data_IF_325309436844
#
_entry.id   IF_325309436844
#
_cell.length_a   1.000
_cell.length_b   1.000
_cell.length_c   1.000
_cell.angle_alpha   90.00
_cell.angle_beta   90.00
_cell.angle_gamma   90.00
#
_symmetry.space_group_name_H-M   'P 1'
#
loop_
_entity.id
_entity.type
_entity.pdbx_description
1 polymer ?
#
# COMPACT_ATOMS: atom_id res chain seq x y z
N UNK A 1 -39.24 -55.86 45.96
CA UNK A 1 -38.66 -56.60 44.85
C UNK A 1 -39.00 -55.33 43.84
N UNK A 2 -38.39 -54.37 43.34
CA UNK A 2 -38.78 -53.83 42.25
C UNK A 2 -37.59 -51.97 42.07
N UNK A 3 -36.37 -52.48 41.73
CA UNK A 3 -35.35 -51.64 41.17
C UNK A 3 -36.15 -50.33 40.53
N UNK A 4 -35.95 -49.23 41.27
CA UNK A 4 -36.33 -47.55 40.71
C UNK A 4 -34.87 -46.94 40.18
N UNK A 5 -35.03 -47.06 38.97
CA UNK A 5 -33.68 -46.51 38.08
C UNK A 5 -33.94 -45.03 37.95
N UNK A 6 -32.87 -44.35 38.62
CA UNK A 6 -32.87 -43.03 38.92
C UNK A 6 -31.97 -42.60 37.49
N UNK A 7 -32.57 -42.08 36.32
CA UNK A 7 -32.17 -41.12 35.65
C UNK A 7 -31.07 -40.41 36.09
N UNK A 8 -30.30 -39.75 35.61
CA UNK A 8 -29.73 -38.52 35.88
C UNK A 8 -29.65 -37.83 34.52
N UNK A 9 -30.74 -36.81 34.14
CA UNK A 9 -30.26 -36.33 32.82
C UNK A 9 -29.05 -35.74 33.39
N UNK A 10 -27.72 -35.29 32.74
CA UNK A 10 -26.71 -34.20 32.93
C UNK A 10 -27.05 -33.11 31.77
N UNK A 11 -27.77 -31.92 32.07
CA UNK A 11 -27.87 -30.92 31.30
C UNK A 11 -26.68 -30.26 31.36
N UNK A 12 -25.99 -30.83 29.74
CA UNK A 12 -24.75 -30.02 29.55
C UNK A 12 -25.51 -28.74 29.02
N UNK A 13 -25.00 -27.72 29.81
CA UNK A 13 -25.51 -26.04 29.39
C UNK A 13 -24.22 -25.57 29.14
N UNK A 14 -24.45 -25.90 27.32
CA UNK A 14 -23.28 -25.24 26.32
C UNK A 14 -23.15 -23.38 26.63
N UNK A 15 -22.51 -23.13 27.46
CA UNK A 15 -22.10 -21.63 27.83
C UNK A 15 -21.83 -20.85 26.37
N UNK A 16 -22.56 -20.28 25.53
CA UNK A 16 -22.23 -19.95 24.63
C UNK A 16 -21.97 -18.15 25.09
N UNK A 17 -20.39 -17.95 24.97
CA UNK A 17 -20.06 -16.58 25.39
C UNK A 17 -20.36 -16.30 24.36
N UNK A 18 -21.69 -14.92 24.45
CA UNK A 18 -21.84 -14.28 23.46
C UNK A 18 -20.73 -13.14 23.55
N UNK A 19 -19.90 -12.82 22.68
CA UNK A 19 -18.77 -11.76 22.64
C UNK A 19 -19.74 -10.38 22.23
N UNK A 20 -20.61 -10.26 23.12
CA UNK A 20 -21.33 -8.79 22.35
C UNK A 20 -19.67 -7.82 22.81
N UNK A 21 -19.71 -6.71 20.78
CA UNK A 21 -18.72 -6.18 20.96
C UNK A 21 -19.13 -4.77 22.41
N UNK A 22 -17.73 -4.52 22.75
CA UNK A 22 -17.85 -3.81 23.96
C UNK A 22 -18.10 -2.62 23.29
N UNK A 23 -19.06 -2.26 24.28
CA UNK A 23 -19.76 -0.77 24.00
C UNK A 23 -18.83 0.56 24.71
N UNK A 24 -18.02 1.17 23.56
CA UNK A 24 -17.27 2.26 24.54
C UNK A 24 -17.96 3.22 24.17
N UNK A 25 -18.01 3.77 25.78
CA UNK A 25 -18.92 4.97 25.88
C UNK A 25 -18.29 6.11 26.83
N UNK A 26 -17.17 5.49 27.85
CA UNK A 26 -16.95 6.29 28.97
C UNK A 26 -15.40 7.29 28.02
N UNK A 27 -14.80 8.07 28.45
CA UNK A 27 -13.47 9.03 27.95
C UNK A 27 -12.47 8.06 27.98
N UNK A 28 -12.59 7.02 28.83
CA UNK A 28 -11.25 6.63 29.13
C UNK A 28 -11.42 5.36 28.21
N UNK A 29 -12.64 4.70 27.86
CA UNK A 29 -12.96 3.32 26.62
C UNK A 29 -12.48 4.28 25.46
N UNK A 30 -12.96 5.45 25.48
CA UNK A 30 -12.25 6.23 24.25
C UNK A 30 -11.31 6.25 23.89
N UNK A 31 -10.59 6.76 24.83
CA UNK A 31 -9.09 6.79 24.74
C UNK A 31 -8.20 5.75 24.35
N UNK A 32 -8.14 4.83 25.29
CA UNK A 32 -8.15 3.19 25.09
C UNK A 32 -7.84 2.82 23.86
N UNK A 33 -9.68 3.03 23.42
CA UNK A 33 -9.38 2.60 22.04
C UNK A 33 -8.87 3.33 20.98
N UNK A 34 -8.94 4.35 21.14
CA UNK A 34 -7.94 5.36 20.02
C UNK A 34 -6.36 4.87 20.32
N UNK A 35 -6.11 4.84 21.04
CA UNK A 35 -4.52 4.23 20.96
C UNK A 35 -4.35 2.55 20.66
N UNK A 36 -4.99 1.82 20.68
CA UNK A 36 -5.31 0.67 20.28
C UNK A 36 -5.26 0.78 18.42
N UNK A 37 -5.94 2.11 17.93
CA UNK A 37 -6.46 2.30 16.72
C UNK A 37 -4.81 2.67 16.21
N UNK A 38 -4.42 3.47 16.75
CA UNK A 38 -3.43 4.18 16.38
C UNK A 38 -2.07 3.26 16.22
N UNK A 39 -1.91 2.25 16.72
CA UNK A 39 -0.94 0.93 17.17
C UNK A 39 -1.59 0.23 15.96
N UNK A 40 -2.54 -0.26 15.83
CA UNK A 40 -3.23 -0.96 14.65
C UNK A 40 -2.38 -0.17 13.30
N UNK A 41 -3.15 1.02 13.11
CA UNK A 41 -2.42 1.63 11.90
C UNK A 41 -1.04 1.50 11.80
N UNK A 42 0.14 1.64 12.65
CA UNK A 42 1.35 1.53 12.83
C UNK A 42 1.48 0.27 11.98
N UNK A 43 1.49 -0.62 12.94
CA UNK A 43 1.33 -2.11 12.35
C UNK A 43 1.28 -2.11 10.95
N UNK A 44 -0.25 -2.20 10.59
CA UNK A 44 -1.05 -2.33 9.36
C UNK A 44 0.12 -1.27 8.08
N UNK A 45 0.46 -0.21 8.27
CA UNK A 45 1.76 0.83 7.87
C UNK A 45 2.70 -0.31 7.54
N UNK A 46 3.50 -0.58 8.30
CA UNK A 46 5.13 -1.58 8.69
C UNK A 46 4.68 -2.88 7.54
N UNK A 47 3.60 -3.07 7.35
CA UNK A 47 2.96 -4.60 6.61
C UNK A 47 3.68 -5.59 7.73
N UNK A 48 3.33 -5.29 8.68
CA UNK A 48 3.96 -6.35 10.23
C UNK A 48 2.70 -7.72 9.87
N UNK A 49 2.91 -8.34 9.91
CA UNK A 49 2.18 -9.88 10.40
C UNK A 49 2.21 -10.19 11.66
N UNK A 50 1.26 -9.66 12.53
CA UNK A 50 1.28 -10.54 13.55
C UNK A 50 0.16 -11.04 14.19
N UNK A 51 0.04 -12.16 15.28
CA UNK A 51 -0.62 -12.85 15.82
C UNK A 51 -1.37 -12.36 16.67
N UNK A 52 -2.42 -11.54 16.36
CA UNK A 52 -3.14 -10.99 17.28
C UNK A 52 -3.72 -11.30 18.77
N UNK A 53 -4.33 -12.47 18.80
CA UNK A 53 -4.57 -13.01 20.51
C UNK A 53 -2.95 -13.22 21.28
N UNK A 54 -1.82 -13.29 20.53
CA UNK A 54 -0.47 -13.43 21.30
C UNK A 54 0.27 -11.95 21.67
N UNK A 55 -0.08 -11.31 20.83
CA UNK A 55 0.33 -9.57 20.87
C UNK A 55 -0.88 -8.97 22.31
N UNK A 56 -1.37 -9.28 22.01
CA UNK A 56 -2.77 -8.53 22.88
C UNK A 56 -2.41 -9.46 24.43
N UNK A 57 -1.65 -10.55 24.43
CA UNK A 57 -2.08 -11.32 25.86
C UNK A 57 -0.54 -10.41 26.27
N UNK A 58 0.68 -10.44 25.76
CA UNK A 58 1.67 -9.85 26.29
C UNK A 58 1.54 -8.07 26.58
N UNK A 59 0.42 -7.50 25.88
CA UNK A 59 0.13 -6.12 26.28
C UNK A 59 -0.93 -6.14 27.80
N UNK A 60 -1.64 -7.50 28.04
CA UNK A 60 -2.42 -7.40 28.68
C UNK A 60 -1.62 -7.94 30.04
N UNK A 61 -0.31 -9.03 29.92
CA UNK A 61 0.50 -9.26 30.75
C UNK A 61 1.59 -8.12 31.58
N UNK A 62 1.70 -7.48 30.66
CA UNK A 62 2.81 -6.13 30.84
C UNK A 62 2.31 -5.31 31.91
N UNK A 63 0.76 -4.96 31.51
CA UNK A 63 -0.01 -3.59 32.48
C UNK A 63 -0.33 -4.35 33.55
N UNK A 64 -0.74 -5.58 33.42
CA UNK A 64 -1.11 -5.96 34.93
C UNK A 64 0.30 -6.78 36.22
N UNK A 65 1.45 -6.30 35.13
CA UNK A 65 3.17 -6.59 35.75
C UNK A 65 2.81 -8.00 36.29
N UNK A 66 2.39 -8.97 35.28
CA UNK A 66 2.60 -10.58 35.43
C UNK A 66 3.68 -10.82 34.72
N UNK A 67 4.41 -12.30 35.29
CA UNK A 67 5.43 -12.84 34.28
C UNK A 67 5.33 -12.76 32.68
N UNK A 68 6.24 -12.30 32.26
CA UNK A 68 6.17 -12.59 30.55
C UNK A 68 6.89 -13.80 30.20
N UNK A 69 6.19 -14.73 29.35
CA UNK A 69 5.93 -15.79 28.90
C UNK A 69 7.22 -16.56 28.08
N UNK A 70 7.99 -15.14 27.21
CA UNK A 70 9.21 -15.18 27.04
C UNK A 70 10.29 -14.67 27.95
N UNK A 71 11.75 -14.96 27.71
CA UNK A 71 12.58 -14.29 28.33
C UNK A 71 13.29 -13.20 27.37
N UNK A 72 13.73 -12.09 27.76
CA UNK A 72 14.13 -10.91 27.20
C UNK A 72 15.04 -11.16 25.72
N UNK A 73 16.08 -12.72 25.88
CA UNK A 73 16.72 -12.89 25.11
C UNK A 73 15.95 -13.71 23.91
N UNK A 74 15.19 -14.58 24.40
CA UNK A 74 13.99 -15.13 23.43
C UNK A 74 13.20 -14.39 23.11
N UNK A 75 13.16 -13.15 23.14
CA UNK A 75 12.33 -12.46 22.67
C UNK A 75 13.38 -11.57 21.81
N UNK A 76 14.26 -10.88 21.73
CA UNK A 76 15.52 -10.42 21.01
C UNK A 76 15.75 -11.74 19.81
N UNK A 77 16.12 -12.78 20.34
CA UNK A 77 16.16 -13.93 19.22
C UNK A 77 15.14 -13.94 18.22
N UNK A 78 14.33 -13.94 18.41
CA UNK A 78 13.11 -14.75 17.41
C UNK A 78 12.81 -12.89 16.23
N UNK A 79 12.89 -11.59 17.02
CA UNK A 79 13.21 -9.98 16.48
C UNK A 79 14.08 -10.53 15.64
N UNK A 80 15.17 -10.75 15.91
CA UNK A 80 16.42 -10.73 14.96
C UNK A 80 16.17 -11.73 13.50
N UNK A 81 15.79 -13.02 13.90
CA UNK A 81 15.21 -13.69 12.99
C UNK A 81 14.01 -13.16 12.07
N UNK A 82 12.87 -12.73 12.35
CA UNK A 82 12.22 -12.46 11.79
C UNK A 82 12.63 -11.13 10.84
N UNK A 83 13.27 -10.23 11.60
CA UNK A 83 13.70 -8.75 11.01
C UNK A 83 14.81 -9.35 9.63
N UNK A 84 15.75 -10.55 10.21
CA UNK A 84 16.35 -10.80 8.58
C UNK A 84 15.33 -11.73 7.39
N UNK A 85 14.85 -12.51 7.95
CA UNK A 85 13.73 -12.65 7.04
C UNK A 85 13.05 -11.99 6.38
N UNK A 86 12.15 -10.49 7.05
CA UNK A 86 11.85 -9.55 6.44
C UNK A 86 12.74 -8.72 5.33
N UNK A 87 14.24 -9.06 5.52
CA UNK A 87 15.49 -7.98 4.56
C UNK A 87 15.75 -9.03 3.37
N UNK A 88 15.95 -10.07 3.72
CA UNK A 88 15.94 -11.39 2.49
C UNK A 88 14.43 -11.17 1.74
N UNK A 89 12.75 -11.25 2.25
CA UNK A 89 12.39 -10.96 1.33
C UNK A 89 12.05 -9.83 0.61
N UNK A 90 12.25 -8.76 0.99
CA UNK A 90 12.28 -7.51 0.87
C UNK A 90 13.76 -7.15 -0.68
N UNK A 91 14.63 -8.05 -0.33
CA UNK A 91 15.93 -7.98 -1.39
C UNK A 91 15.49 -8.80 -2.67
N UNK A 92 15.26 -9.62 -2.09
CA UNK A 92 14.21 -10.52 -3.44
C UNK A 92 12.95 -9.90 -4.19
N UNK A 93 12.19 -9.40 -3.51
CA UNK A 93 11.25 -8.41 -3.83
C UNK A 93 12.23 -7.18 -4.78
N UNK A 94 13.06 -6.55 -4.51
CA UNK A 94 13.75 -5.30 -4.75
C UNK A 94 14.20 -5.86 -6.60
N UNK A 95 15.01 -6.94 -6.29
CA UNK A 95 15.56 -7.36 -7.38
C UNK A 95 15.16 -8.00 -8.46
N UNK A 96 13.87 -8.73 -8.07
CA UNK A 96 12.55 -9.37 -8.87
C UNK A 96 11.61 -8.25 -9.85
N UNK A 97 11.78 -6.75 -8.96
CA UNK A 97 11.27 -5.78 -9.56
C UNK A 97 11.99 -4.90 -10.58
N UNK A 98 13.44 -4.78 -10.21
CA UNK A 98 14.06 -4.24 -10.86
C UNK A 98 14.31 -4.76 -12.17
N UNK A 99 14.62 -5.98 -11.93
CA UNK A 99 14.93 -6.99 -13.50
C UNK A 99 13.48 -6.88 -14.08
N UNK A 100 12.45 -7.23 -13.73
CA UNK A 100 11.40 -7.34 -14.77
C UNK A 100 10.47 -5.59 -15.12
N UNK A 101 11.24 -4.85 -14.54
CA UNK A 101 11.40 -3.55 -14.86
C UNK A 101 11.86 -2.82 -16.37
N UNK A 102 13.43 -3.14 -16.01
CA UNK A 102 14.27 -3.18 -16.89
C UNK A 102 13.98 -3.82 -18.42
N UNK A 103 13.76 -5.19 -17.98
CA UNK A 103 13.19 -6.07 -19.34
C UNK A 103 11.89 -5.34 -20.06
N UNK A 104 10.97 -5.18 -19.15
CA UNK A 104 9.40 -4.26 -19.67
C UNK A 104 10.05 -2.81 -20.88
N UNK A 105 10.87 -1.91 -19.89
CA UNK A 105 11.23 -0.79 -20.78
C UNK A 105 12.16 -1.15 -21.89
N UNK A 106 13.21 -1.80 -21.78
CA UNK A 106 13.45 -2.32 -23.19
C UNK A 106 12.67 -2.55 -24.44
N UNK A 107 11.45 -3.69 -23.76
CA UNK A 107 10.90 -4.20 -24.88
C UNK A 107 9.18 -3.04 -25.20
N UNK A 108 9.74 -1.97 -24.13
CA UNK A 108 8.52 -1.08 -24.51
C UNK A 108 9.23 -0.27 -25.36
N UNK A 109 10.77 0.41 -25.36
CA UNK A 109 11.27 1.20 -26.20
C UNK A 109 11.09 0.76 -28.05
N UNK A 110 10.93 -0.66 -27.74
CA UNK A 110 11.02 -0.67 -29.53
C UNK A 110 9.91 -0.93 -30.06
N UNK A 111 8.44 -0.90 -29.53
CA UNK A 111 7.17 -0.36 -29.58
C UNK A 111 7.19 0.56 -30.32
N UNK A 112 6.69 0.48 -31.78
CA UNK A 112 6.33 1.92 -32.69
C UNK A 112 5.06 2.82 -32.10
N UNK A 113 5.26 3.95 -31.82
CA UNK A 113 4.96 5.30 -31.48
C UNK A 113 5.72 5.66 -29.59
N UNK A 114 6.27 4.00 -29.22
CA UNK A 114 7.19 5.24 -27.59
C UNK A 114 8.46 5.74 -28.43
N UNK A 115 8.08 6.78 -27.50
CA UNK A 115 9.33 7.90 -27.01
C UNK A 115 10.22 7.34 -26.02
N UNK A 116 11.34 7.37 -25.77
CA UNK A 116 12.49 7.89 -24.88
C UNK A 116 12.71 8.55 -24.73
N UNK A 117 13.16 9.22 -23.17
CA UNK A 117 13.15 10.51 -22.81
C UNK A 117 14.83 9.90 -22.37
N UNK A 118 16.17 10.67 -22.16
CA UNK A 118 17.39 10.52 -21.96
C UNK A 118 17.04 10.64 -20.22
N UNK A 119 16.55 10.56 -19.54
CA UNK A 119 16.07 10.19 -18.04
C UNK A 119 15.13 8.63 -18.08
N UNK A 120 15.29 8.25 -18.75
CA UNK A 120 14.63 6.53 -19.38
C UNK A 120 13.12 6.65 -19.06
N UNK A 121 12.13 7.60 -19.00
CA UNK A 121 11.31 8.25 -19.10
C UNK A 121 10.48 7.33 -20.27
N UNK A 122 9.39 6.46 -20.51
CA UNK A 122 9.09 6.68 -22.06
C UNK A 122 7.48 6.86 -22.25
N UNK A 123 6.90 7.42 -22.80
CA UNK A 123 5.82 7.64 -23.69
C UNK A 123 5.29 7.81 -24.57
N UNK A 124 4.20 7.41 -25.07
CA UNK A 124 2.94 7.33 -26.30
C UNK A 124 1.91 8.33 -25.98
N UNK A 125 2.47 8.74 -27.50
CA UNK A 125 0.79 9.78 -27.67
C UNK A 125 -0.69 9.26 -28.32
N UNK A 126 -1.34 9.03 -27.67
CA UNK A 126 -2.43 8.41 -27.75
C UNK A 126 -3.68 9.67 -28.43
N UNK A 127 -3.64 10.69 -28.01
CA UNK A 127 -3.97 11.98 -28.56
C UNK A 127 -3.42 13.15 -28.15
N UNK A 128 -2.97 13.79 -29.48
CA UNK A 128 -2.86 15.44 -28.96
C UNK A 128 -3.69 16.30 -28.63
N UNK A 129 -3.61 16.92 -27.66
CA UNK A 129 -4.00 18.36 -27.36
C UNK A 129 -3.29 19.34 -28.40
N UNK A 130 -4.04 20.50 -28.28
CA UNK A 130 -4.05 21.82 -29.15
C UNK A 130 -3.11 22.74 -27.67
N UNK A 131 -3.62 23.13 -26.44
CA UNK A 131 -4.01 23.80 -25.80
C UNK A 131 -2.40 24.01 -25.24
N UNK A 132 -2.09 24.85 -24.23
CA UNK A 132 -1.16 25.45 -23.61
C UNK A 132 -0.03 24.13 -22.84
N UNK A 133 1.28 24.09 -22.44
CA UNK A 133 1.93 23.06 -21.81
C UNK A 133 2.16 23.74 -20.12
N UNK A 134 1.78 22.98 -19.10
CA UNK A 134 2.17 22.93 -17.77
C UNK A 134 3.59 23.45 -17.88
N UNK A 135 4.04 24.23 -17.17
CA UNK A 135 5.32 24.68 -16.07
C UNK A 135 5.55 24.13 -14.90
N UNK A 136 6.87 23.81 -14.03
CA UNK A 136 6.54 23.21 -12.82
C UNK A 136 5.95 23.73 -11.73
N UNK A 137 6.18 25.21 -11.42
CA UNK A 137 4.73 25.81 -10.88
C UNK A 137 2.68 25.91 -10.80
N UNK A 138 2.76 25.06 -12.10
CA UNK A 138 1.74 25.00 -12.49
C UNK A 138 0.78 23.76 -11.45
N UNK A 139 -0.69 24.38 -11.45
CA UNK A 139 -1.25 23.63 -10.91
C UNK A 139 -2.13 22.31 -12.00
N UNK A 140 -2.15 21.39 -12.36
CA UNK A 140 -2.65 20.38 -13.17
C UNK A 140 -4.36 20.12 -12.68
N UNK A 141 -4.76 19.57 -13.84
CA UNK A 141 -5.96 19.23 -13.70
C UNK A 141 -6.01 18.37 -14.47
N UNK A 142 -5.97 16.82 -13.94
CA UNK A 142 -5.81 15.55 -14.49
C UNK A 142 -7.13 14.50 -14.53
N UNK A 143 -7.27 13.68 -15.55
CA UNK A 143 -7.93 12.27 -15.59
C UNK A 143 -6.52 10.93 -15.41
N UNK A 144 -6.58 10.02 -14.52
CA UNK A 144 -5.72 9.14 -14.64
C UNK A 144 -5.87 7.60 -13.91
N UNK A 145 -4.96 6.66 -14.78
CA UNK A 145 -4.71 5.67 -14.52
C UNK A 145 -3.55 4.42 -14.04
N UNK A 146 -3.34 4.66 -12.75
CA UNK A 146 -2.09 4.05 -12.84
C UNK A 146 -1.88 2.36 -12.34
N UNK A 147 -1.06 1.71 -13.26
CA UNK A 147 -1.09 0.20 -12.92
C UNK A 147 0.93 -0.11 -13.16
N UNK A 148 0.98 -0.82 -12.52
CA UNK A 148 2.22 -1.96 -12.23
C UNK A 148 1.91 -2.58 -13.45
N UNK A 149 3.18 -3.19 -13.79
CA UNK A 149 3.37 -3.87 -15.52
C UNK A 149 3.21 -5.11 -15.77
N UNK A 150 2.31 -6.01 -14.25
CA UNK A 150 1.68 -7.13 -13.98
C UNK A 150 0.03 -6.20 -14.59
N UNK A 151 -0.31 -5.27 -14.76
CA UNK A 151 -1.69 -4.45 -14.65
C UNK A 151 -2.67 -4.50 -13.18
N UNK A 152 -1.82 -4.63 -12.41
CA UNK A 152 -2.51 -4.30 -11.13
C UNK A 152 -2.74 -2.87 -10.74
N UNK A 153 -3.90 -2.23 -11.01
CA UNK A 153 -4.40 -0.81 -10.83
C UNK A 153 -4.20 -0.62 -9.18
N UNK A 154 -2.85 0.58 -9.12
CA UNK A 154 -3.07 0.88 -7.68
C UNK A 154 -3.97 2.29 -7.40
N UNK A 155 -3.99 3.19 -8.21
CA UNK A 155 -4.32 4.04 -8.36
C UNK A 155 -5.07 4.46 -9.42
N UNK A 156 -6.48 5.40 -9.45
CA UNK A 156 -7.27 5.85 -10.74
C UNK A 156 -8.29 7.16 -10.34
N UNK A 157 -8.62 8.13 -10.90
CA UNK A 157 -9.00 9.21 -10.66
C UNK A 157 -10.50 8.91 -11.30
N UNK A 158 -10.43 7.97 -11.91
CA UNK A 158 -11.74 7.18 -13.06
C UNK A 158 -12.40 6.49 -12.03
N UNK A 159 -11.64 5.86 -10.78
CA UNK A 159 -12.32 4.99 -10.13
C UNK A 159 -12.78 5.68 -9.01
N UNK A 160 -12.67 7.19 -8.67
CA UNK A 160 -12.95 8.36 -8.23
C UNK A 160 -14.60 8.75 -8.25
N UNK A 161 -14.36 8.98 -10.21
CA UNK A 161 -15.14 9.68 -10.98
C UNK A 161 -15.36 10.99 -11.20
N UNK A 162 -13.90 11.40 -10.82
CA UNK A 162 -13.80 12.94 -10.97
C UNK A 162 -12.11 13.27 -11.18
N UNK A 163 -12.09 14.31 -12.02
CA UNK A 163 -10.55 14.38 -12.14
C UNK A 163 -9.93 15.10 -11.22
N UNK A 164 -8.85 15.13 -10.95
CA UNK A 164 -7.70 15.44 -9.57
C UNK A 164 -7.61 16.49 -9.71
N UNK A 165 -6.60 17.50 -9.12
CA UNK A 165 -5.75 18.38 -9.21
C UNK A 165 -4.71 18.72 -8.39
N UNK A 166 -3.13 18.55 -8.73
CA UNK A 166 -1.67 18.43 -8.35
C UNK A 166 -1.17 19.47 -8.72
N UNK A 167 -0.49 20.53 -7.72
CA UNK A 167 0.70 20.83 -7.80
C UNK A 167 1.89 20.66 -8.49
N UNK A 168 2.01 20.42 -9.97
CA UNK A 168 3.23 19.77 -10.62
C UNK A 168 4.32 19.91 -9.84
N UNK A 169 4.95 20.57 -9.18
CA UNK A 169 6.07 20.45 -8.25
C UNK A 169 6.09 19.51 -6.92
N UNK A 170 4.85 19.25 -6.78
CA UNK A 170 4.22 18.18 -5.72
C UNK A 170 4.20 16.62 -5.90
N UNK A 171 4.08 15.97 -7.34
CA UNK A 171 4.47 15.08 -8.13
C UNK A 171 5.67 13.89 -8.10
N UNK A 172 5.53 13.11 -8.72
CA UNK A 172 6.93 12.17 -8.81
C UNK A 172 7.31 13.04 -10.02
N UNK A 173 8.81 12.08 -9.81
CA UNK A 173 9.89 13.30 -11.22
C UNK A 173 9.32 13.03 -12.66
N UNK A 174 9.10 11.64 -12.74
CA UNK A 174 8.39 10.60 -14.17
C UNK A 174 6.86 11.61 -14.20
N UNK A 175 5.98 12.30 -13.61
CA UNK A 175 4.88 13.12 -14.00
C UNK A 175 5.27 14.69 -13.98
N UNK A 176 6.55 15.18 -13.05
CA UNK A 176 6.52 16.06 -13.72
C UNK A 176 7.42 16.47 -15.03
N UNK A 177 8.10 15.58 -15.11
CA UNK A 177 8.92 15.59 -16.80
C UNK A 177 7.56 15.10 -18.01
N UNK A 178 7.15 13.91 -17.83
CA UNK A 178 6.18 13.72 -19.08
C UNK A 178 4.93 15.31 -18.79
N UNK A 179 4.59 15.93 -18.13
CA UNK A 179 2.91 16.68 -17.93
C UNK A 179 3.69 18.16 -18.54
N UNK A 180 4.57 18.33 -18.40
CA UNK A 180 5.70 19.39 -19.13
C UNK A 180 5.50 19.61 -20.33
N UNK A 181 5.45 18.54 -21.39
CA UNK A 181 5.40 17.70 -22.43
C UNK A 181 4.48 17.92 -23.08
N UNK A 182 2.95 17.28 -21.85
CA UNK A 182 1.74 17.39 -22.79
C UNK A 182 0.82 18.83 -22.72
N UNK A 183 0.06 19.41 -24.13
CA UNK A 183 -0.65 20.40 -24.31
C UNK A 183 -1.98 19.56 -23.62
N UNK A 184 -2.72 20.33 -23.37
CA UNK A 184 -4.17 20.66 -23.01
C UNK A 184 -4.85 20.06 -23.53
N UNK A 185 -5.81 19.18 -23.32
CA UNK A 185 -6.59 17.91 -24.02
C UNK A 185 -6.04 16.47 -24.78
N UNK A 186 -4.65 16.57 -24.17
CA UNK A 186 -3.39 15.21 -24.73
C UNK A 186 -4.01 14.13 -23.79
N UNK A 187 -4.12 12.97 -24.38
CA UNK A 187 -4.08 11.52 -23.41
C UNK A 187 -3.10 10.89 -24.04
N UNK A 188 -2.03 10.99 -22.91
CA UNK A 188 -0.88 9.88 -23.53
C UNK A 188 -0.61 8.69 -22.31
N UNK A 189 0.67 7.81 -22.30
CA UNK A 189 0.74 6.54 -21.71
C UNK A 189 2.30 6.77 -21.35
N UNK A 190 2.35 6.93 -20.08
CA UNK A 190 3.27 6.66 -19.55
C UNK A 190 4.01 5.57 -19.01
N UNK A 191 5.72 5.48 -19.24
CA UNK A 191 5.79 4.34 -18.57
C UNK A 191 7.39 5.12 -17.76
N UNK A 192 6.90 5.06 -16.67
CA UNK A 192 7.99 5.94 -15.72
C UNK A 192 8.62 4.69 -14.96
N UNK A 193 10.20 4.93 -15.19
CA UNK A 193 10.87 4.15 -14.02
C UNK A 193 10.90 4.44 -12.77
N UNK A 194 11.27 3.04 -12.28
CA UNK A 194 11.41 3.14 -10.24
C UNK A 194 12.15 4.65 -9.98
N UNK A 195 13.08 4.66 -10.58
CA UNK A 195 13.87 5.46 -9.85
C UNK A 195 13.47 7.27 -10.31
N UNK A 196 12.83 7.72 -11.29
CA UNK A 196 11.99 9.15 -11.41
C UNK A 196 10.12 8.83 -10.78
N UNK A 197 10.03 7.72 -9.78
CA UNK A 197 9.08 7.44 -9.34
C UNK A 197 9.00 7.08 -7.59
N UNK A 198 8.96 6.15 -7.26
CA UNK A 198 8.83 5.65 -5.49
C UNK A 198 10.90 4.97 -5.28
N UNK A 199 11.31 4.84 -6.70
CA UNK A 199 12.79 4.28 -6.10
C UNK A 199 12.95 2.48 -5.41
N UNK A 200 13.75 2.41 -4.35
CA UNK A 200 13.70 1.22 -3.32
C UNK A 200 12.92 1.29 -2.47
N UNK A 201 12.35 2.20 -2.01
CA UNK A 201 11.13 2.23 -0.77
C UNK A 201 9.88 1.82 -1.41
N UNK A 202 9.33 2.39 -2.47
CA UNK A 202 8.02 1.74 -2.82
C UNK A 202 7.13 2.76 -2.20
N UNK A 203 5.74 2.36 -2.34
CA UNK A 203 4.99 3.17 -1.81
C UNK A 203 3.42 2.62 -1.37
N UNK A 204 2.89 2.89 -0.40
CA UNK A 204 1.38 1.90 0.12
C UNK A 204 2.04 0.41 0.07
N UNK A 205 1.16 -0.26 0.18
CA UNK A 205 1.29 -1.83 0.31
C UNK A 205 1.01 -2.14 -1.21
N UNK A 206 0.97 -1.41 -2.22
CA UNK A 206 0.34 -2.03 -3.68
C UNK A 206 1.89 -1.74 -4.14
N UNK A 207 2.92 -0.62 -4.73
CA UNK A 207 3.82 -0.07 -4.92
C UNK A 207 4.94 -1.03 -4.16
N UNK A 208 5.54 -2.05 -4.95
CA UNK A 208 7.07 -2.78 -4.23
C UNK A 208 7.95 -1.65 -4.55
N UNK A 209 8.83 -1.93 -3.89
CA UNK A 209 10.39 -0.85 -4.12
C UNK A 209 10.57 -1.91 -5.56
N UNK A 210 11.34 -0.85 -6.13
CA UNK A 210 11.79 -0.92 -7.84
C UNK A 210 10.73 -1.02 -8.88
N UNK A 211 9.58 -0.71 -8.49
CA UNK A 211 8.72 -0.86 -9.23
C UNK A 211 8.17 -0.16 -10.38
N UNK A 212 8.49 -0.31 -11.63
CA UNK A 212 7.86 0.72 -12.70
C UNK A 212 6.65 1.18 -12.88
N UNK A 213 6.37 2.40 -13.08
CA UNK A 213 5.06 2.26 -12.99
C UNK A 213 4.29 3.02 -14.56
N UNK A 214 3.21 2.64 -15.01
CA UNK A 214 2.68 2.39 -15.62
C UNK A 214 1.25 3.37 -15.37
N UNK A 215 0.86 4.80 -16.39
CA UNK A 215 0.03 5.66 -16.34
C UNK A 215 -0.87 5.98 -17.67
N UNK A 216 -1.81 5.41 -17.85
CA UNK A 216 -2.90 6.45 -18.85
C UNK A 216 -3.11 8.23 -18.09
N UNK A 217 -2.59 9.22 -18.92
CA UNK A 217 -2.68 10.29 -18.56
C UNK A 217 -3.67 11.50 -19.51
N UNK A 218 -4.76 11.96 -18.77
CA UNK A 218 -5.80 12.87 -19.63
C UNK A 218 -5.63 14.01 -18.98
N UNK A 219 -4.82 15.56 -19.46
CA UNK A 219 -4.69 16.41 -19.10
C UNK A 219 -5.45 17.45 -19.66
N UNK A 220 -6.47 17.68 -18.38
CA UNK A 220 -8.15 19.16 -18.88
C UNK A 220 -7.49 19.81 -19.18
N UNK A 221 -6.56 20.84 -17.94
CA UNK A 221 -6.55 21.70 -17.86
C UNK A 221 -5.31 22.19 -16.95
N UNK A 222 -5.11 23.60 -16.56
CA UNK A 222 -3.66 24.00 -16.21
C UNK A 222 -4.43 25.34 -15.33
N UNK A 223 -4.24 25.38 -14.11
CA UNK A 223 -4.63 26.43 -13.14
C UNK A 223 -3.45 27.21 -12.58
#
# INVERSE_FOLDING_TARGET
>A
MNLCKVLLAMILSSFVANVTAAQISTDLEKFSYSMGVIFGQSVTRQNLDIDVPAFLQAVEDVLNKSEKKLTDDEMQEIINVYTKKEQEEQALRNNSNKTKGEKYLMENESKKGVTTLASGLQYEVVEMGEGEKPNLDSTVVVHYRGTLIDGTEFDSSYARGEPIEFKLNQVIQGWQEVLQLMPIGSKWKATIPSDLAYGERGAGSTIGPNSTLLFDIELLDIK
#
